data_IF_008703160601
#
_entry.id   IF_008703160601
#
_cell.length_a   1.000
_cell.length_b   1.000
_cell.length_c   1.000
_cell.angle_alpha   90.00
_cell.angle_beta   90.00
_cell.angle_gamma   90.00
#
_symmetry.space_group_name_H-M   'P 1'
#
loop_
_entity.id
_entity.type
_entity.pdbx_description
1 polymer ?
#
# COMPACT_ATOMS: atom_id res chain seq x y z
N UNK A 1 -3.22 26.55 -21.31
CA UNK A 1 -3.26 26.03 -20.82
C UNK A 1 -4.49 26.51 -19.44
N UNK A 2 -5.29 25.46 -19.47
CA UNK A 2 -6.14 25.27 -18.19
C UNK A 2 -5.70 25.37 -17.14
N UNK A 3 -5.84 25.91 -15.89
CA UNK A 3 -5.47 25.68 -14.21
C UNK A 3 -6.55 25.78 -13.07
N UNK A 4 -6.20 24.84 -12.58
CA UNK A 4 -7.41 24.35 -11.18
C UNK A 4 -6.69 25.31 -10.69
N UNK A 5 -7.78 26.37 -10.13
CA UNK A 5 -7.84 27.34 -8.75
C UNK A 5 -7.72 27.10 -7.76
N UNK A 6 -7.49 27.22 -6.64
CA UNK A 6 -7.34 27.63 -4.81
C UNK A 6 -9.10 27.58 -4.77
N UNK A 7 -9.82 28.02 -5.35
CA UNK A 7 -11.91 28.17 -4.71
C UNK A 7 -11.43 26.82 -5.90
N UNK A 8 -11.49 26.41 -6.94
CA UNK A 8 -12.07 24.71 -7.24
C UNK A 8 -11.13 23.53 -6.69
N UNK A 9 -10.24 23.91 -6.10
CA UNK A 9 -9.46 22.93 -5.56
C UNK A 9 -10.43 22.71 -4.06
N UNK A 10 -10.79 23.48 -3.34
CA UNK A 10 -12.15 23.66 -2.12
C UNK A 10 -12.95 23.41 -2.23
N UNK A 11 -13.64 23.60 -3.92
CA UNK A 11 -15.12 22.88 -3.92
C UNK A 11 -14.74 21.56 -4.04
N UNK A 12 -13.84 20.82 -4.75
CA UNK A 12 -13.97 19.24 -4.96
C UNK A 12 -13.78 19.07 -3.62
N UNK A 13 -12.70 18.92 -2.33
CA UNK A 13 -12.99 18.85 -1.34
C UNK A 13 -13.91 18.99 -0.24
N UNK A 14 -14.79 19.76 -0.87
CA UNK A 14 -15.87 20.15 0.05
C UNK A 14 -17.08 19.04 -0.59
N UNK A 15 -16.82 19.02 -1.95
CA UNK A 15 -17.85 17.68 -2.82
C UNK A 15 -17.35 16.50 -1.88
N UNK A 16 -16.27 15.81 -1.66
CA UNK A 16 -15.83 14.76 -1.16
C UNK A 16 -16.00 14.34 0.19
N UNK A 17 -16.29 15.70 1.15
CA UNK A 17 -16.57 15.97 2.38
C UNK A 17 -18.05 15.43 2.16
N UNK A 18 -18.65 15.36 1.43
CA UNK A 18 -20.30 15.02 1.64
C UNK A 18 -20.39 13.98 1.48
N UNK A 19 -19.88 13.26 1.00
CA UNK A 19 -20.20 11.39 0.45
C UNK A 19 -19.58 11.04 1.97
N UNK A 20 -20.24 9.80 1.66
CA UNK A 20 -19.27 8.19 2.84
C UNK A 20 -18.05 8.16 2.61
N UNK A 21 -17.09 8.54 3.99
CA UNK A 21 -15.90 8.13 3.53
C UNK A 21 -15.53 6.87 4.57
N UNK A 22 -14.70 6.14 3.77
CA UNK A 22 -14.44 5.31 4.69
C UNK A 22 -12.98 4.72 4.41
N UNK A 23 -12.05 4.55 5.29
CA UNK A 23 -10.60 3.87 5.52
C UNK A 23 -10.93 2.11 5.25
N UNK A 24 -10.48 1.64 4.22
CA UNK A 24 -10.53 0.41 3.88
C UNK A 24 -9.01 -0.01 4.36
N UNK A 25 -8.45 -1.28 4.70
CA UNK A 25 -7.23 -1.85 4.86
C UNK A 25 -7.25 -3.12 4.68
N UNK A 26 -6.16 -3.67 4.00
CA UNK A 26 -6.28 -5.02 3.40
C UNK A 26 -4.87 -5.81 3.67
N UNK A 27 -4.91 -7.17 3.45
CA UNK A 27 -3.26 -8.16 3.69
C UNK A 27 -2.39 -7.77 2.75
N UNK A 28 -2.53 -6.84 1.43
CA UNK A 28 -1.70 -6.68 0.21
C UNK A 28 -1.31 -8.34 -0.54
N UNK A 29 -0.06 -8.61 -0.56
CA UNK A 29 0.24 -9.61 -0.92
C UNK A 29 0.69 -10.01 0.32
N UNK A 30 1.13 -11.62 0.50
CA UNK A 30 1.63 -11.79 1.88
C UNK A 30 2.64 -12.26 1.62
N UNK A 31 3.53 -12.42 0.22
CA UNK A 31 4.89 -12.37 0.14
C UNK A 31 5.66 -11.27 0.44
N UNK A 32 4.95 -9.97 0.42
CA UNK A 32 5.76 -8.74 0.52
C UNK A 32 7.03 -8.74 1.84
N UNK A 33 7.69 -8.56 1.69
CA UNK A 33 8.85 -8.45 2.74
C UNK A 33 9.22 -9.97 3.56
N UNK A 34 8.99 -11.26 2.26
CA UNK A 34 9.72 -11.81 2.48
C UNK A 34 10.87 -12.47 2.11
N UNK A 35 11.64 -13.16 2.86
CA UNK A 35 12.63 -13.70 2.48
C UNK A 35 12.61 -14.89 1.48
N UNK A 36 13.25 -14.83 0.26
CA UNK A 36 13.05 -16.20 -0.43
C UNK A 36 14.47 -16.54 -1.16
N UNK A 37 14.61 -17.71 -1.37
CA UNK A 37 15.58 -18.64 -1.57
C UNK A 37 15.49 -20.00 -2.21
N UNK A 38 16.12 -20.24 -3.29
CA UNK A 38 15.77 -21.41 -3.93
C UNK A 38 17.07 -21.45 -5.18
N UNK A 39 17.21 -22.53 -5.47
CA UNK A 39 17.74 -22.88 -6.76
C UNK A 39 17.08 -22.88 -8.36
N UNK A 40 17.70 -22.56 -8.66
CA UNK A 40 17.45 -21.90 -10.15
C UNK A 40 18.35 -21.98 -11.40
N UNK A 41 18.18 -23.05 -12.76
CA UNK A 41 19.12 -23.00 -13.88
C UNK A 41 18.80 -21.99 -14.57
N UNK A 42 19.97 -21.37 -15.57
CA UNK A 42 19.86 -20.62 -16.26
C UNK A 42 18.74 -21.59 -17.69
N UNK A 43 17.56 -20.95 -18.33
CA UNK A 43 17.18 -21.21 -19.44
C UNK A 43 17.38 -20.02 -20.82
N UNK A 44 18.04 -20.23 -21.74
CA UNK A 44 18.24 -18.93 -22.90
C UNK A 44 19.50 -17.64 -22.44
N UNK A 45 19.99 -17.99 -21.29
CA UNK A 45 21.15 -17.23 -20.64
C UNK A 45 19.94 -16.51 -19.30
N UNK A 46 19.30 -16.83 -19.31
CA UNK A 46 17.98 -16.10 -17.89
C UNK A 46 17.24 -16.93 -16.85
N UNK A 47 16.80 -16.44 -16.24
CA UNK A 47 16.24 -16.97 -14.81
C UNK A 47 14.94 -15.91 -15.03
N UNK A 48 13.75 -16.64 -14.48
CA UNK A 48 12.77 -15.41 -14.32
C UNK A 48 12.06 -16.27 -13.08
N UNK A 49 12.34 -15.29 -11.95
CA UNK A 49 12.06 -15.46 -10.65
C UNK A 49 10.41 -15.54 -10.65
N UNK A 50 9.45 -15.26 -11.41
CA UNK A 50 8.14 -15.10 -11.07
C UNK A 50 7.75 -14.31 -10.06
N UNK A 51 8.49 -13.70 -9.47
CA UNK A 51 8.20 -12.50 -8.80
C UNK A 51 8.54 -10.79 -9.16
N UNK A 52 7.99 -9.78 -8.87
CA UNK A 52 8.02 -8.86 -9.62
C UNK A 52 8.50 -7.94 -8.29
N UNK A 53 9.31 -6.97 -8.35
CA UNK A 53 9.70 -6.07 -7.18
C UNK A 53 10.62 -6.58 -6.04
N UNK A 54 11.95 -6.78 -6.33
CA UNK A 54 12.70 -7.64 -5.74
C UNK A 54 13.63 -6.70 -4.73
N UNK A 55 14.50 -7.27 -4.00
CA UNK A 55 15.43 -6.32 -3.25
C UNK A 55 16.47 -7.51 -2.55
N UNK A 56 17.78 -6.89 -2.10
CA UNK A 56 18.67 -7.93 -1.46
C UNK A 56 18.75 -8.41 -2.43
N UNK A 57 19.30 -9.02 -3.68
CA UNK A 57 19.83 -9.95 -4.60
C UNK A 57 20.82 -10.70 -4.56
N UNK A 58 20.90 -11.69 -4.00
CA UNK A 58 22.54 -12.73 -3.69
C UNK A 58 22.05 -13.78 -4.66
N UNK A 59 23.68 -14.16 -5.06
CA UNK A 59 23.48 -15.40 -6.61
C UNK A 59 24.19 -15.81 -5.76
N UNK A 60 24.62 -17.25 -5.59
CA UNK A 60 25.69 -18.36 -5.30
C UNK A 60 25.81 -19.34 -6.14
N UNK A 61 26.80 -19.73 -5.70
CA UNK A 61 27.25 -21.04 -6.58
C UNK A 61 26.56 -22.44 -5.89
N UNK A 62 25.95 -23.38 -6.49
CA UNK A 62 25.16 -24.19 -5.30
C UNK A 62 25.46 -24.88 -4.12
N UNK A 63 27.07 -25.00 -4.33
CA UNK A 63 27.59 -25.20 -3.04
C UNK A 63 27.93 -24.48 -1.83
N UNK A 64 27.26 -23.00 -2.32
CA UNK A 64 27.43 -21.63 -1.66
C UNK A 64 28.58 -21.07 -1.77
N UNK A 65 29.81 -21.22 -2.04
CA UNK A 65 31.40 -21.11 -1.80
C UNK A 65 31.39 -20.19 -2.80
N UNK A 66 30.88 -19.35 -4.04
CA UNK A 66 31.50 -18.53 -4.82
C UNK A 66 29.86 -17.36 -4.93
N UNK A 67 30.12 -16.30 -4.35
CA UNK A 67 29.21 -15.48 -4.52
C UNK A 67 29.71 -14.50 -5.84
N UNK A 68 28.46 -13.84 -6.28
CA UNK A 68 28.73 -13.86 -8.10
C UNK A 68 28.28 -12.35 -8.08
N UNK A 69 28.89 -11.71 -8.61
CA UNK A 69 28.24 -9.95 -8.30
C UNK A 69 28.14 -9.50 -9.80
N UNK A 70 26.92 -8.93 -9.44
CA UNK A 70 26.22 -8.25 -10.42
C UNK A 70 26.93 -7.03 -11.66
N UNK A 71 26.41 -7.04 -12.64
CA UNK A 71 27.39 -6.26 -13.48
C UNK A 71 28.59 -6.72 -13.89
N UNK A 72 29.03 -7.85 -13.20
CA UNK A 72 30.36 -8.87 -13.98
C UNK A 72 29.66 -10.49 -14.18
N UNK A 73 29.07 -10.74 -13.52
CA UNK A 73 28.96 -12.43 -13.70
C UNK A 73 27.13 -12.18 -14.13
N UNK A 74 26.39 -12.02 -13.71
CA UNK A 74 24.98 -11.82 -13.71
C UNK A 74 24.34 -9.85 -14.09
N UNK A 75 23.17 -9.74 -14.82
CA UNK A 75 22.19 -9.00 -14.64
C UNK A 75 21.33 -8.97 -13.92
N UNK A 76 20.90 -8.47 -13.19
CA UNK A 76 19.00 -8.06 -13.14
C UNK A 76 18.14 -6.98 -12.75
N UNK A 77 16.91 -7.16 -13.17
CA UNK A 77 15.91 -6.30 -13.34
C UNK A 77 15.55 -6.21 -11.76
N UNK A 78 15.22 -5.82 -10.86
CA UNK A 78 14.06 -5.85 -9.63
C UNK A 78 13.03 -5.35 -9.82
N UNK A 79 12.70 -5.02 -10.83
CA UNK A 79 10.93 -4.55 -11.12
C UNK A 79 10.13 -5.60 -11.93
N UNK A 80 11.14 -6.64 -12.76
CA UNK A 80 10.25 -7.36 -13.39
C UNK A 80 10.90 -9.01 -12.81
N UNK A 81 12.02 -9.09 -11.83
CA UNK A 81 12.80 -10.17 -11.03
C UNK A 81 13.24 -11.02 -12.19
N UNK A 82 13.45 -10.72 -13.62
CA UNK A 82 14.77 -11.02 -14.60
C UNK A 82 16.23 -10.98 -14.12
N UNK A 83 16.58 -11.91 -14.20
CA UNK A 83 18.22 -12.29 -14.23
C UNK A 83 18.67 -12.56 -15.44
N UNK A 84 19.86 -12.15 -16.15
CA UNK A 84 20.35 -12.56 -17.10
C UNK A 84 21.98 -12.65 -16.96
N UNK A 85 22.58 -14.04 -17.44
CA UNK A 85 23.75 -13.87 -17.22
C UNK A 85 24.49 -13.18 -18.10
N UNK A 86 25.42 -13.02 -17.45
CA UNK A 86 26.67 -12.52 -18.48
C UNK A 86 27.62 -13.24 -18.95
N UNK A 87 28.23 -13.80 -20.58
CA UNK A 87 28.22 -14.99 -20.99
C UNK A 87 30.06 -15.18 -21.05
N UNK A 88 30.32 -13.79 -20.59
CA UNK A 88 32.02 -13.57 -20.45
C UNK A 88 31.86 -13.79 -18.69
N UNK A 89 31.00 -13.53 -17.98
CA UNK A 89 31.26 -14.12 -16.31
C UNK A 89 31.15 -15.41 -15.84
N UNK A 90 31.47 -15.27 -14.70
CA UNK A 90 32.26 -16.79 -13.99
C UNK A 90 31.22 -17.85 -13.98
N UNK A 91 29.22 -17.25 -14.24
CA UNK A 91 28.65 -18.41 -14.41
C UNK A 91 28.46 -18.91 -15.69
N UNK A 92 27.82 -20.49 -15.73
CA UNK A 92 28.42 -21.49 -16.72
C UNK A 92 26.59 -21.62 -17.31
N UNK A 93 26.72 -21.79 -18.73
CA UNK A 93 25.40 -21.56 -19.23
C UNK A 93 24.11 -22.58 -18.62
N UNK A 94 25.34 -23.74 -18.21
CA UNK A 94 24.08 -25.25 -17.49
C UNK A 94 24.44 -25.30 -16.21
N UNK A 95 24.67 -24.14 -15.79
CA UNK A 95 25.22 -23.76 -13.65
C UNK A 95 24.20 -23.79 -12.94
N UNK A 96 23.44 -24.06 -12.37
CA UNK A 96 22.42 -24.16 -11.16
C UNK A 96 23.18 -23.41 -10.01
N UNK A 97 22.40 -22.19 -9.89
CA UNK A 97 22.85 -21.21 -8.72
C UNK A 97 21.57 -21.24 -7.68
N UNK A 98 22.02 -20.61 -6.36
CA UNK A 98 21.29 -20.82 -5.10
C UNK A 98 21.13 -19.20 -5.74
N UNK A 99 20.08 -18.70 -5.52
CA UNK A 99 19.37 -17.26 -5.53
C UNK A 99 18.39 -16.49 -4.46
N UNK A 100 18.73 -15.71 -3.81
CA UNK A 100 18.00 -15.47 -2.43
C UNK A 100 18.05 -13.67 -2.44
N UNK A 101 16.69 -13.18 -2.28
CA UNK A 101 16.03 -12.13 -2.59
C UNK A 101 14.81 -12.11 -1.49
N UNK A 102 14.63 -10.96 -1.53
CA UNK A 102 13.70 -10.35 -0.90
C UNK A 102 12.21 -9.71 -1.53
N UNK A 103 11.09 -10.28 -1.37
CA UNK A 103 10.18 -10.02 -2.18
C UNK A 103 9.68 -8.50 -1.55
N UNK A 104 10.08 -7.25 -2.20
CA UNK A 104 9.41 -5.87 -1.98
C UNK A 104 8.22 -5.31 -2.62
N UNK A 105 7.81 -4.47 -1.01
CA UNK A 105 6.53 -4.10 -1.76
C UNK A 105 6.37 -2.41 -2.57
N UNK A 106 5.72 -3.17 -4.18
CA UNK A 106 5.79 -2.20 -5.28
C UNK A 106 5.34 -0.59 -4.73
N UNK A 107 5.59 0.35 -5.46
CA UNK A 107 5.09 1.37 -5.40
C UNK A 107 3.86 1.27 -5.90
N UNK A 108 2.95 1.98 -4.95
CA UNK A 108 1.46 2.34 -5.16
C UNK A 108 0.97 2.80 -6.82
N UNK A 109 0.59 2.18 -7.37
CA UNK A 109 -0.37 2.42 -8.86
C UNK A 109 -1.48 3.40 -8.50
N UNK A 110 -1.04 4.20 -9.07
CA UNK A 110 -2.01 5.45 -10.23
C UNK A 110 -3.76 4.93 -10.54
N UNK A 111 -3.26 3.68 -11.04
CA UNK A 111 -4.58 2.99 -11.56
C UNK A 111 -5.27 2.40 -10.85
N UNK A 112 -4.96 2.10 -9.86
CA UNK A 112 -5.37 1.20 -8.91
C UNK A 112 -6.84 1.31 -8.47
N UNK A 113 -7.90 1.16 -8.51
CA UNK A 113 -9.44 1.12 -8.17
C UNK A 113 -9.76 0.66 -7.09
N UNK A 114 -9.27 -0.64 -6.47
CA UNK A 114 -8.96 -1.39 -4.93
C UNK A 114 -8.13 -1.75 -4.63
N UNK A 115 -7.99 -1.68 -3.33
CA UNK A 115 -7.30 -2.92 -3.14
C UNK A 115 -6.77 -3.92 -3.19
N UNK A 116 -5.61 -5.22 -3.15
CA UNK A 116 -5.41 -6.08 -3.69
C UNK A 116 -5.76 -7.07 -2.39
N UNK A 117 -6.30 -7.31 -1.46
CA UNK A 117 -6.80 -7.72 -0.58
C UNK A 117 -7.31 -7.48 0.57
N UNK A 118 -9.19 -6.42 0.12
CA UNK A 118 -9.50 -5.80 1.48
C UNK A 118 -9.94 -6.67 2.11
N UNK A 119 -9.31 -6.83 3.73
CA UNK A 119 -10.53 -7.34 4.99
C UNK A 119 -11.48 -6.50 4.96
N UNK A 120 -11.76 -5.66 5.28
CA UNK A 120 -13.01 -4.41 5.72
C UNK A 120 -12.19 -3.07 5.42
N UNK A 121 -13.58 -1.99 6.12
CA UNK A 121 -13.53 -0.69 6.11
C UNK A 121 -14.24 -0.19 7.15
N UNK A 122 -13.91 0.80 7.32
CA UNK A 122 -14.29 1.58 8.85
C UNK A 122 -14.65 3.06 8.24
N UNK A 123 -15.99 3.30 8.82
CA UNK A 123 -16.20 4.93 8.79
C UNK A 123 -15.23 5.84 9.06
N UNK A 124 -15.38 7.17 8.70
CA UNK A 124 -15.05 8.24 8.98
C UNK A 124 -15.34 8.73 10.55
N UNK A 125 -14.27 8.67 11.87
CA UNK A 125 -14.52 9.44 12.60
C UNK A 125 -14.99 10.96 12.64
N UNK A 126 -13.87 11.21 11.84
CA UNK A 126 -14.15 13.24 11.69
C UNK A 126 -13.24 13.10 10.41
N UNK A 127 -14.12 14.52 9.48
CA UNK A 127 -13.74 15.02 8.35
C UNK A 127 -14.14 16.68 8.68
N UNK A 128 -12.84 17.43 8.35
CA UNK A 128 -12.94 18.70 8.63
C UNK A 128 -12.19 19.24 7.27
N UNK A 129 -12.53 20.61 7.30
CA UNK A 129 -11.55 21.45 6.72
C UNK A 129 -10.44 21.61 7.37
N UNK A 130 -9.04 21.92 6.94
CA UNK A 130 -7.56 21.97 7.54
C UNK A 130 -6.91 23.08 6.60
N UNK A 131 -6.11 23.94 7.05
CA UNK A 131 -4.93 24.61 6.75
C UNK A 131 -3.81 24.10 7.35
N UNK A 132 -2.32 23.92 6.71
CA UNK A 132 -0.89 23.65 7.57
C UNK A 132 -0.82 25.13 8.42
N UNK A 133 -0.25 24.66 9.82
CA UNK A 133 -0.26 25.70 10.68
C UNK A 133 0.81 24.43 11.78
N UNK A 134 1.78 24.94 11.90
CA UNK A 134 2.85 24.35 12.74
C UNK A 134 3.02 24.23 14.32
N UNK A 135 1.79 24.71 14.43
CA UNK A 135 1.33 24.59 15.97
C UNK A 135 -0.29 24.32 15.95
N UNK A 136 -0.57 23.76 14.86
CA UNK A 136 -1.90 23.14 14.40
C UNK A 136 -2.23 21.79 15.75
N UNK A 137 -3.30 21.68 16.14
CA UNK A 137 -3.62 20.44 17.28
C UNK A 137 -3.77 18.98 16.25
N UNK A 138 -4.02 19.18 14.41
CA UNK A 138 -4.05 18.39 13.77
C UNK A 138 -2.93 17.50 13.49
N UNK A 139 -2.46 16.24 14.01
CA UNK A 139 -1.17 15.71 13.64
C UNK A 139 -1.57 14.72 12.91
N UNK A 140 -0.29 14.88 11.38
CA UNK A 140 -0.12 13.84 10.81
C UNK A 140 1.11 13.66 10.43
N UNK A 141 1.17 12.17 9.77
CA UNK A 141 3.08 12.20 9.50
C UNK A 141 3.39 13.38 8.54
N UNK A 142 2.58 13.60 7.40
CA UNK A 142 2.40 14.95 6.42
C UNK A 142 3.39 16.20 7.35
N UNK A 143 2.51 16.32 8.71
CA UNK A 143 3.08 17.59 9.19
C UNK A 143 1.62 17.65 10.22
N UNK A 144 1.29 19.73 10.59
CA UNK A 144 0.54 19.80 11.48
C UNK A 144 -0.29 20.61 10.84
N UNK A 145 -1.31 20.86 11.01
CA UNK A 145 -2.74 21.63 10.77
C UNK A 145 -3.54 21.59 11.67
N UNK A 146 -4.42 23.07 11.30
CA UNK A 146 -5.64 23.82 12.33
C UNK A 146 -6.71 23.64 11.88
N UNK A 147 -7.83 22.72 11.96
CA UNK A 147 -9.26 22.93 11.69
C UNK A 147 -9.77 24.23 10.95
N UNK A 148 -10.70 23.85 10.02
CA UNK A 148 -10.99 25.56 9.14
C UNK A 148 -12.68 25.28 9.13
N UNK A 149 -13.18 25.79 9.58
CA UNK A 149 -14.64 26.03 9.34
C UNK A 149 -14.80 26.18 8.08
N UNK A 150 -14.13 27.79 7.42
CA UNK A 150 -13.91 27.85 5.65
C UNK A 150 -14.01 26.03 4.76
N UNK A 151 -14.60 26.26 3.78
CA UNK A 151 -13.84 25.25 3.08
C UNK A 151 -12.34 25.34 2.35
N UNK A 152 -11.41 24.27 2.54
CA UNK A 152 -10.06 24.97 2.05
C UNK A 152 -9.74 23.75 1.19
N UNK A 153 -8.67 23.70 0.87
CA UNK A 153 -8.07 22.09 -0.98
C UNK A 153 -7.50 21.50 0.23
N UNK A 154 -7.67 21.05 1.61
CA UNK A 154 -7.09 20.25 2.24
C UNK A 154 -8.61 19.45 3.43
N UNK A 155 -8.35 18.47 3.08
CA UNK A 155 -9.59 17.69 4.41
C UNK A 155 -8.56 16.68 5.60
N UNK A 156 -8.59 17.17 6.42
CA UNK A 156 -8.47 15.82 7.74
C UNK A 156 -9.22 14.99 7.79
N UNK A 157 -8.75 13.43 7.72
CA UNK A 157 -9.76 12.53 7.92
C UNK A 157 -9.49 11.64 9.06
N UNK A 158 -10.56 11.30 9.84
CA UNK A 158 -9.50 10.46 10.92
C UNK A 158 -10.56 9.35 10.91
N UNK A 159 -9.52 8.26 11.54
CA UNK A 159 -10.07 6.76 11.41
C UNK A 159 -9.58 5.94 12.42
N UNK A 160 -11.14 5.18 13.16
CA UNK A 160 -10.33 4.47 14.71
C UNK A 160 -10.83 3.29 14.39
N UNK A 161 -10.24 2.18 14.08
CA UNK A 161 -10.00 0.68 14.61
C UNK A 161 -10.18 0.34 15.55
N UNK A 162 -11.40 -0.57 16.19
CA UNK A 162 -11.74 -0.76 17.22
C UNK A 162 -10.68 -2.49 17.58
N UNK A 163 -11.25 -2.45 18.89
CA UNK A 163 -10.25 -4.29 19.17
C UNK A 163 -10.93 -5.11 18.19
N UNK A 164 -12.24 -5.41 18.15
CA UNK A 164 -12.80 -6.29 17.41
C UNK A 164 -12.74 -6.42 15.63
N UNK A 165 -12.46 -4.97 15.33
CA UNK A 165 -12.35 -4.76 13.91
C UNK A 165 -11.34 -5.85 13.17
N UNK A 166 -11.05 -6.92 12.53
CA UNK A 166 -10.45 -7.88 12.45
C UNK A 166 -9.05 -8.36 12.99
N UNK A 167 -8.76 -8.83 14.64
CA UNK A 167 -8.25 -9.18 15.03
C UNK A 167 -7.33 -10.17 14.15
N UNK A 168 -6.29 -10.36 14.55
CA UNK A 168 -5.35 -11.57 13.85
C UNK A 168 -4.65 -11.34 12.33
N UNK A 169 -5.06 -10.16 11.65
CA UNK A 169 -4.73 -9.71 10.53
C UNK A 169 -3.49 -8.86 10.28
N UNK A 170 -2.73 -8.82 9.05
CA UNK A 170 -1.16 -8.38 8.85
C UNK A 170 -1.64 -7.23 7.60
N UNK A 171 -2.11 -6.27 8.59
CA UNK A 171 -2.23 -4.80 7.39
C UNK A 171 -0.98 -4.39 6.37
N UNK A 172 -1.37 -4.37 5.50
CA UNK A 172 0.09 -4.02 4.10
C UNK A 172 -0.20 -2.79 3.31
N UNK A 173 -1.66 -2.44 3.40
CA UNK A 173 -2.70 -1.41 2.71
C UNK A 173 -3.32 -0.69 3.15
N UNK A 174 -3.35 0.60 2.62
CA UNK A 174 -4.60 1.25 3.11
C UNK A 174 -5.60 2.17 2.21
N UNK A 175 -6.56 2.35 2.49
CA UNK A 175 -7.08 3.02 1.11
C UNK A 175 -8.63 4.15 1.45
N UNK A 176 -8.49 5.01 1.05
CA UNK A 176 -9.69 6.25 1.09
C UNK A 176 -10.25 5.66 0.56
N UNK A 177 -11.58 5.20 0.68
CA UNK A 177 -12.59 5.19 -0.25
C UNK A 177 -14.13 6.35 0.09
N UNK A 178 -14.64 6.47 -1.03
CA UNK A 178 -15.63 7.18 -1.04
C UNK A 178 -16.72 7.10 -1.81
N UNK A 179 -17.57 7.71 -1.10
CA UNK A 179 -19.55 6.87 -1.62
C UNK A 179 -19.63 5.69 -1.91
N UNK A 180 -18.84 5.10 -0.83
CA UNK A 180 -19.05 3.38 -0.80
C UNK A 180 -20.69 3.45 -0.71
N UNK A 181 -21.43 2.78 -1.26
CA UNK A 181 -22.90 2.24 -0.44
C UNK A 181 -22.79 0.82 0.10
N UNK A 182 -23.59 0.86 1.37
CA UNK A 182 -24.20 -0.15 2.17
C UNK A 182 -25.04 -1.32 1.75
N UNK A 183 -25.41 -2.26 2.56
CA UNK A 183 -26.13 -2.99 2.17
C UNK A 183 -27.26 -2.57 3.40
N UNK A 184 -28.81 -2.93 2.75
CA UNK A 184 -29.53 -2.54 3.65
C UNK A 184 -29.81 -3.42 4.73
N UNK A 185 -30.54 -2.97 6.11
CA UNK A 185 -30.69 -3.78 6.97
C UNK A 185 -29.42 -4.06 8.16
N UNK A 186 -27.88 -3.24 7.77
CA UNK A 186 -26.90 -3.23 8.76
C UNK A 186 -27.50 -2.44 9.97
N UNK A 187 -26.73 -3.57 11.10
CA UNK A 187 -27.36 -3.00 12.88
C UNK A 187 -26.87 -1.51 12.91
N UNK A 188 -27.67 -0.82 13.66
CA UNK A 188 -27.44 0.74 13.80
C UNK A 188 -26.26 0.92 14.99
N UNK A 189 -25.74 1.86 14.06
CA UNK A 189 -24.34 2.17 14.38
C UNK A 189 -23.26 1.53 14.19
N UNK A 190 -23.33 0.37 13.46
CA UNK A 190 -22.19 -0.45 13.11
C UNK A 190 -21.06 0.68 12.35
N UNK A 191 -19.88 0.77 12.80
CA UNK A 191 -19.24 1.43 11.91
C UNK A 191 -17.56 1.06 11.00
N UNK A 192 -17.84 -0.45 11.32
CA UNK A 192 -16.84 -1.30 10.47
C UNK A 192 -17.46 -2.17 9.47
N UNK A 193 -17.10 -2.46 8.73
CA UNK A 193 -17.56 -3.19 7.26
C UNK A 193 -17.06 -4.10 6.74
N UNK A 194 -17.44 -5.43 6.13
CA UNK A 194 -16.86 -6.35 5.56
C UNK A 194 -17.21 -6.25 4.17
N UNK A 195 -16.41 -7.44 2.92
CA UNK A 195 -17.16 -7.49 1.63
C UNK A 195 -18.89 -7.48 1.61
N UNK A 196 -19.29 -8.60 2.50
CA UNK A 196 -21.12 -8.86 2.49
C UNK A 196 -21.54 -7.60 2.97
N UNK A 197 -20.72 -6.68 3.96
CA UNK A 197 -21.49 -5.26 3.97
C UNK A 197 -21.89 -4.57 2.76
N UNK A 198 -21.03 -4.48 1.86
CA UNK A 198 -20.66 -3.49 1.24
C UNK A 198 -21.47 -3.87 -0.27
N UNK A 199 -22.00 -2.96 -0.49
CA UNK A 199 -23.30 -3.35 -2.39
C UNK A 199 -22.46 -2.70 -3.36
N UNK A 200 -21.62 -1.20 -3.12
CA UNK A 200 -20.79 -0.25 -4.02
C UNK A 200 -19.55 0.02 -3.43
N UNK A 201 -18.44 -0.65 -4.06
CA UNK A 201 -16.93 0.04 -3.03
C UNK A 201 -16.86 1.18 -3.51
N UNK A 202 -17.83 1.96 -4.27
CA UNK A 202 -17.16 3.53 -4.04
C UNK A 202 -15.95 4.09 -5.02
N UNK A 203 -15.24 4.99 -5.10
CA UNK A 203 -14.22 5.42 -5.31
C UNK A 203 -12.73 4.95 -4.28
N UNK A 204 -11.85 4.27 -4.78
CA UNK A 204 -10.66 4.66 -4.34
C UNK A 204 -9.83 5.91 -4.49
N UNK A 205 -9.83 6.76 -3.50
CA UNK A 205 -9.37 8.74 -3.29
C UNK A 205 -7.78 8.53 -3.12
N UNK A 206 -7.29 7.77 -2.08
CA UNK A 206 -5.89 7.40 -1.62
C UNK A 206 -5.96 5.66 -1.54
N UNK A 207 -4.63 5.26 -1.99
CA UNK A 207 -4.21 3.91 -1.69
C UNK A 207 -2.72 4.28 -0.95
N UNK A 208 -1.95 3.62 -0.02
CA UNK A 208 -1.12 4.02 0.71
C UNK A 208 -0.07 2.20 1.28
N UNK A 209 0.56 1.89 0.72
CA UNK A 209 1.65 0.88 0.78
C UNK A 209 2.03 0.85 2.51
N UNK A 210 1.67 -0.09 3.32
CA UNK A 210 2.21 0.58 4.61
C UNK A 210 3.32 -0.62 5.07
N UNK A 211 4.01 -0.51 6.31
CA UNK A 211 4.86 -1.67 6.93
C UNK A 211 3.69 -2.83 7.35
N UNK A 212 4.04 -3.85 7.38
CA UNK A 212 3.40 -5.05 7.94
C UNK A 212 2.97 -4.02 9.69
N UNK A 213 1.39 -4.37 9.66
CA UNK A 213 1.10 -4.07 10.83
C UNK A 213 0.23 -4.85 11.44
N UNK A 214 0.53 -5.76 12.20
CA UNK A 214 -0.20 -6.51 13.00
C UNK A 214 -1.16 -6.16 14.16
N UNK A 215 -2.47 -6.57 13.48
CA UNK A 215 -3.75 -6.53 14.04
C UNK A 215 -4.16 -7.42 15.51
N UNK A 216 -4.00 -6.74 16.64
CA UNK A 216 -4.15 -7.50 18.04
C UNK A 216 -5.84 -7.35 18.78
N UNK A 217 -6.14 -8.00 19.07
CA UNK A 217 -7.55 -7.34 20.08
C UNK A 217 -7.32 -6.82 21.13
N UNK A 218 -6.12 -6.31 21.30
CA UNK A 218 -5.72 -5.17 22.85
C UNK A 218 -5.35 -3.96 22.16
N UNK A 219 -5.47 -3.60 20.97
CA UNK A 219 -5.16 -2.46 20.79
C UNK A 219 -5.97 -1.93 19.22
N UNK A 220 -5.97 -0.14 19.84
CA UNK A 220 -6.83 0.66 18.99
C UNK A 220 -5.97 1.11 17.60
N UNK A 221 -6.64 1.05 16.63
CA UNK A 221 -5.30 1.64 15.71
C UNK A 221 -6.35 3.14 15.11
N UNK A 222 -5.28 3.95 15.30
CA UNK A 222 -5.96 5.30 14.52
C UNK A 222 -5.03 5.96 13.83
N UNK A 223 -5.46 6.26 12.42
CA UNK A 223 -5.23 6.77 11.29
C UNK A 223 -5.35 8.47 11.42
N UNK A 224 -4.67 8.60 10.96
CA UNK A 224 -5.26 10.20 10.61
C UNK A 224 -4.68 11.24 9.06
N UNK A 225 -4.93 11.10 8.32
CA UNK A 225 -4.63 11.50 6.80
C UNK A 225 -4.94 13.21 6.58
N UNK A 226 -4.28 14.07 5.73
CA UNK A 226 -4.59 14.80 5.66
C UNK A 226 -4.69 14.83 3.68
N UNK A 227 -5.71 15.10 2.98
CA UNK A 227 -5.62 14.63 1.47
C UNK A 227 -5.30 16.10 0.96
N UNK A 228 -4.84 16.96 -0.04
CA UNK A 228 -4.73 17.94 -0.88
C UNK A 228 -5.43 17.91 -2.39
N UNK A 229 -6.32 18.30 -2.47
CA UNK A 229 -6.81 18.34 -3.81
C UNK A 229 -6.57 19.67 -4.67
#
# INVERSE_FOLDING_TARGET
MAILTQSGRAAMAASIKTQPIHLAWGNGNPDWEDDKSAEFSFTDDQIDLGQTYIKELVIKSQDEQTTYTQGVDYNADSVTGLISRIPAGNIGSSDTVLVSYVVDTPPEDISAGQLIAEIGRRMADEVVFCVPDEQGDLVTPTGRFTASEQPTNNLHMRFTFDFEDSPGEIIRELGIMVNTALAENLPEGQKYFQGADITDPGILLVLEHTVPLVRTAATRETFSFVVTF
#
